data_IF_214613932271
#
_entry.id   IF_214613932271
#
_cell.length_a   1.000
_cell.length_b   1.000
_cell.length_c   1.000
_cell.angle_alpha   90.00
_cell.angle_beta   90.00
_cell.angle_gamma   90.00
#
_symmetry.space_group_name_H-M   'P 1'
#
loop_
_entity.id
_entity.type
_entity.pdbx_description
1 polymer ?
#
# COMPACT_ATOMS: atom_id res chain seq x y z
N UNK A 1 15.73 -10.12 3.35
CA UNK A 1 14.58 -10.04 1.86
C UNK A 1 14.94 -11.30 1.38
N UNK A 2 15.72 -11.90 0.99
CA UNK A 2 15.98 -13.39 0.40
C UNK A 2 14.62 -14.36 1.25
N UNK A 3 14.54 -14.40 2.45
CA UNK A 3 14.38 -15.64 3.26
C UNK A 3 12.81 -14.78 3.23
N UNK A 4 12.25 -13.70 3.72
CA UNK A 4 11.15 -13.60 3.64
C UNK A 4 10.20 -13.55 2.03
N UNK A 5 10.73 -13.79 0.90
CA UNK A 5 10.57 -14.17 -0.69
C UNK A 5 10.27 -15.53 -0.47
N UNK A 6 11.28 -15.69 -0.33
CA UNK A 6 10.71 -17.97 -0.09
C UNK A 6 9.92 -18.15 1.05
N UNK A 7 9.53 -17.46 1.71
CA UNK A 7 8.62 -17.97 2.64
C UNK A 7 6.65 -16.90 1.98
N UNK A 8 7.26 -16.05 0.68
CA UNK A 8 6.26 -15.14 0.43
C UNK A 8 5.43 -14.02 1.40
N UNK A 9 6.25 -13.71 2.71
CA UNK A 9 5.46 -13.20 3.73
C UNK A 9 6.35 -11.42 3.30
N UNK A 10 5.12 -11.01 2.70
CA UNK A 10 5.20 -9.61 2.32
C UNK A 10 5.31 -8.79 3.29
N UNK A 11 6.01 -7.78 3.72
CA UNK A 11 5.13 -6.83 4.53
C UNK A 11 3.98 -5.45 4.27
N UNK A 12 3.83 -5.29 2.92
CA UNK A 12 2.91 -4.28 2.81
C UNK A 12 2.44 -4.56 1.62
N UNK A 13 1.11 -4.73 1.18
CA UNK A 13 0.45 -4.42 -0.33
C UNK A 13 0.30 -2.91 -0.63
N UNK A 14 1.10 -3.20 -2.02
CA UNK A 14 0.82 -1.55 -2.74
C UNK A 14 -0.47 -1.33 -3.43
N UNK A 15 -1.58 -0.59 -3.01
CA UNK A 15 -2.69 -0.87 -3.83
C UNK A 15 -2.75 0.81 -4.19
N UNK A 16 -2.86 0.63 -5.56
CA UNK A 16 -3.02 2.01 -6.01
C UNK A 16 -3.95 1.89 -7.78
N UNK A 17 -4.05 3.25 -8.46
CA UNK A 17 -4.30 3.32 -9.09
C UNK A 17 -3.26 3.17 -10.54
N UNK A 18 -4.14 1.99 -11.56
CA UNK A 18 -2.52 1.98 -13.34
C UNK A 18 -1.79 3.07 -13.25
N UNK A 19 -2.70 4.16 -13.37
CA UNK A 19 -1.98 5.87 -13.71
C UNK A 19 -0.96 6.47 -12.83
N UNK A 20 -1.22 5.70 -11.28
CA UNK A 20 -0.28 6.25 -9.93
C UNK A 20 1.18 5.07 -9.97
N UNK A 21 1.22 4.12 -11.12
CA UNK A 21 1.79 2.63 -10.55
C UNK A 21 3.27 3.50 -10.78
N UNK A 22 4.09 4.65 -11.70
CA UNK A 22 5.37 4.83 -11.68
C UNK A 22 5.52 5.15 -10.64
N UNK A 23 4.63 6.46 -9.58
CA UNK A 23 4.76 6.66 -8.79
C UNK A 23 5.45 5.66 -7.07
N UNK A 24 4.41 4.97 -7.33
CA UNK A 24 3.93 3.92 -6.33
C UNK A 24 5.36 2.64 -6.62
N UNK A 25 5.76 2.94 -7.58
CA UNK A 25 7.02 1.99 -8.10
C UNK A 25 8.19 2.48 -6.96
N UNK A 26 8.45 3.65 -7.49
CA UNK A 26 9.30 3.93 -6.84
C UNK A 26 9.50 4.39 -5.60
N UNK A 27 8.57 4.68 -4.77
CA UNK A 27 7.95 4.18 -3.07
C UNK A 27 8.36 2.81 -2.87
N UNK A 28 8.07 2.04 -3.19
CA UNK A 28 8.31 0.43 -3.58
C UNK A 28 9.63 0.21 -3.37
N UNK A 29 10.39 1.04 -4.42
CA UNK A 29 11.98 0.46 -4.15
C UNK A 29 12.65 1.25 -3.15
N UNK A 30 12.05 1.99 -2.80
CA UNK A 30 12.83 2.86 -1.56
C UNK A 30 12.76 1.86 -0.58
N UNK A 31 11.59 1.33 0.04
CA UNK A 31 10.86 0.25 0.81
C UNK A 31 12.16 -0.49 0.78
N UNK A 32 12.00 -1.15 -0.21
CA UNK A 32 12.98 -2.33 -0.23
C UNK A 32 14.20 -2.12 0.12
N UNK A 33 15.10 -1.06 -0.04
CA UNK A 33 16.03 -0.48 0.28
C UNK A 33 16.54 -0.39 1.70
N UNK A 34 14.61 -0.06 2.50
CA UNK A 34 14.89 0.10 3.97
C UNK A 34 14.95 -1.79 4.11
N UNK A 35 14.47 -2.81 3.53
CA UNK A 35 14.39 -4.07 4.27
C UNK A 35 12.79 -4.58 3.98
N UNK A 36 11.94 -3.73 3.91
CA UNK A 36 10.88 -4.34 3.76
C UNK A 36 10.46 -4.76 2.31
N UNK A 37 9.63 -5.60 2.27
CA UNK A 37 9.30 -6.18 0.89
C UNK A 37 7.87 -6.19 0.30
N UNK A 38 7.88 -5.09 0.13
CA UNK A 38 5.97 -4.89 -0.94
C UNK A 38 5.95 -5.94 -1.93
N UNK A 39 4.38 -6.03 -2.09
CA UNK A 39 3.95 -6.82 -2.72
C UNK A 39 3.09 -5.58 -3.81
N UNK A 40 3.46 -5.90 -4.91
CA UNK A 40 3.18 -5.01 -6.49
C UNK A 40 2.75 -6.05 -7.19
N UNK A 41 1.73 -5.45 -7.65
CA UNK A 41 1.27 -6.10 -8.89
C UNK A 41 2.34 -6.32 -10.27
N UNK A 42 2.63 -5.48 -10.26
CA UNK A 42 4.20 -5.78 -11.65
C UNK A 42 4.79 -6.75 -11.34
N UNK A 43 5.29 -6.49 -9.97
CA UNK A 43 6.87 -7.51 -9.51
C UNK A 43 6.44 -8.87 -9.51
N UNK A 44 4.87 -9.17 -8.84
CA UNK A 44 4.99 -10.66 -8.23
C UNK A 44 3.40 -11.06 -9.02
N UNK A 45 2.64 -10.53 -10.24
CA UNK A 45 1.92 -11.29 -11.01
C UNK A 45 2.43 -11.38 -12.02
N UNK A 46 3.03 -12.88 -12.83
CA UNK A 46 2.83 -13.46 -13.93
C UNK A 46 1.88 -13.15 -15.09
N UNK A 47 2.38 -12.35 -16.31
CA UNK A 47 1.39 -11.99 -17.33
C UNK A 47 0.91 -13.54 -18.26
N UNK A 48 -0.52 -13.28 -18.24
CA UNK A 48 -1.44 -14.26 -18.69
C UNK A 48 -2.32 -14.85 -17.84
N UNK A 49 -2.29 -14.81 -16.16
CA UNK A 49 -3.08 -15.43 -15.16
C UNK A 49 -3.69 -13.72 -14.43
N UNK A 50 -5.13 -14.44 -14.43
CA UNK A 50 -5.96 -13.59 -13.51
C UNK A 50 -5.16 -13.31 -12.64
N UNK A 51 -5.14 -11.73 -11.98
CA UNK A 51 -4.95 -11.29 -11.15
C UNK A 51 -5.52 -11.80 -9.60
N UNK A 52 -6.62 -11.48 -9.74
CA UNK A 52 -7.52 -11.44 -8.68
C UNK A 52 -7.11 -12.88 -7.60
N UNK A 53 -7.19 -14.21 -8.24
CA UNK A 53 -6.85 -15.63 -7.06
C UNK A 53 -5.66 -15.36 -7.11
N UNK A 54 -4.77 -15.24 -7.92
CA UNK A 54 -3.54 -14.71 -7.41
C UNK A 54 -2.86 -13.78 -6.01
N UNK A 55 -3.93 -12.50 -5.81
CA UNK A 55 -3.86 -11.73 -4.72
C UNK A 55 -4.65 -11.97 -3.58
N UNK A 56 -5.48 -12.85 -3.96
CA UNK A 56 -6.39 -13.78 -2.58
C UNK A 56 -5.49 -14.82 -2.11
N UNK A 57 -4.54 -15.18 -3.02
CA UNK A 57 -4.16 -16.33 -2.22
C UNK A 57 -3.02 -15.99 -1.13
N UNK A 58 -2.79 -14.68 -1.48
CA UNK A 58 -1.00 -13.69 -0.96
C UNK A 58 -1.77 -12.79 -0.01
N UNK A 59 -3.01 -12.67 -0.29
CA UNK A 59 -3.56 -11.06 0.86
C UNK A 59 -3.17 -11.23 2.00
N UNK A 60 -3.61 -12.39 2.43
CA UNK A 60 -4.02 -13.31 3.63
C UNK A 60 -3.00 -13.00 4.84
N UNK A 61 -1.31 -13.08 4.16
CA UNK A 61 -0.63 -13.25 4.63
C UNK A 61 0.86 -11.84 4.97
N UNK A 62 -0.27 -10.76 3.77
CA UNK A 62 0.37 -9.56 4.10
C UNK A 62 0.62 -9.21 5.15
N UNK A 63 1.51 -8.14 5.82
CA UNK A 63 1.10 -7.54 7.22
C UNK A 63 0.62 -6.59 7.41
N UNK A 64 0.15 -5.07 6.03
CA UNK A 64 -0.32 -4.29 5.68
C UNK A 64 -0.55 -4.24 4.69
N UNK A 65 -1.79 -2.92 4.48
CA UNK A 65 -2.15 -2.34 3.04
C UNK A 65 -1.97 -0.92 3.27
N UNK A 66 -0.73 -0.66 1.86
CA UNK A 66 -0.67 1.04 1.27
C UNK A 66 -1.49 1.63 0.21
N UNK A 67 -2.77 2.05 0.43
CA UNK A 67 -3.38 2.44 -0.18
C UNK A 67 -3.29 4.09 -0.80
N UNK A 68 -2.62 3.71 -1.82
CA UNK A 68 -2.24 5.27 -2.41
C UNK A 68 -3.56 5.73 -3.40
N UNK A 69 -3.68 7.07 -3.64
CA UNK A 69 -4.26 8.11 -4.02
C UNK A 69 -3.38 8.94 -5.29
N UNK A 70 -3.53 9.16 -5.66
CA UNK A 70 -2.92 10.02 -7.24
C UNK A 70 -3.33 11.01 -7.80
N UNK A 71 -2.93 11.57 -8.28
CA UNK A 71 -3.44 13.17 -9.37
C UNK A 71 -4.82 12.40 -10.31
N UNK A 72 -5.04 11.19 -10.99
CA UNK A 72 -5.71 10.44 -11.31
C UNK A 72 -6.78 10.36 -10.49
N UNK A 73 -7.60 10.78 -9.38
CA UNK A 73 -8.35 11.18 -8.54
C UNK A 73 -9.67 9.89 -8.65
N UNK A 74 -9.28 8.96 -9.43
CA UNK A 74 -9.86 7.50 -9.09
C UNK A 74 -9.11 6.77 -8.09
N UNK A 75 -9.92 7.02 -6.95
CA UNK A 75 -9.61 5.93 -5.88
C UNK A 75 -9.55 4.46 -6.26
N UNK A 76 -8.34 3.53 -6.06
CA UNK A 76 -8.35 2.25 -6.19
C UNK A 76 -9.82 1.55 -5.08
N UNK A 77 -10.07 2.24 -4.01
CA UNK A 77 -11.11 1.94 -3.66
C UNK A 77 -12.25 1.94 -4.22
N UNK A 78 -12.29 2.69 -5.51
CA UNK A 78 -14.36 2.34 -6.14
C UNK A 78 -14.38 0.92 -6.75
N UNK A 79 -13.14 0.32 -6.63
CA UNK A 79 -12.98 -1.09 -7.19
C UNK A 79 -13.51 -2.34 -6.25
N UNK A 80 -15.31 -2.75 -6.41
CA UNK A 80 -15.63 -3.64 -5.35
C UNK A 80 -14.39 -4.77 -4.81
N UNK A 81 -14.04 -5.03 -5.79
CA UNK A 81 -12.59 -6.19 -5.59
C UNK A 81 -12.20 -5.65 -4.84
N UNK A 82 -11.56 -4.68 -4.68
CA UNK A 82 -10.26 -3.78 -3.80
C UNK A 82 -11.03 -3.90 -2.54
N UNK A 83 -12.23 -3.01 -2.52
CA UNK A 83 -12.95 -3.37 -1.42
C UNK A 83 -12.66 -4.56 -0.12
N UNK A 84 -12.76 -5.61 -1.09
CA UNK A 84 -13.08 -6.72 -0.81
C UNK A 84 -11.35 -7.03 0.06
N UNK A 85 -10.17 -7.01 -0.87
CA UNK A 85 -9.20 -7.15 -0.02
C UNK A 85 -8.31 -5.97 0.74
N UNK A 86 -8.79 -4.97 0.49
CA UNK A 86 -8.37 -4.14 2.05
C UNK A 86 -9.19 -4.45 3.12
N UNK A 87 -10.45 -4.75 3.09
CA UNK A 87 -11.72 -5.02 4.29
C UNK A 87 -11.28 -6.27 4.90
N UNK A 88 -10.21 -7.02 4.08
CA UNK A 88 -9.64 -8.04 4.97
C UNK A 88 -8.49 -7.75 5.83
N UNK A 89 -7.72 -6.68 5.41
CA UNK A 89 -6.77 -6.06 6.24
C UNK A 89 -7.41 -5.80 7.64
N UNK A 90 -8.76 -4.64 7.74
CA UNK A 90 -9.78 -4.02 8.60
C UNK A 90 -9.93 -5.42 9.44
N UNK A 91 -10.54 -6.50 8.81
CA UNK A 91 -10.62 -7.56 9.98
C UNK A 91 -10.04 -8.05 10.44
N UNK A 92 -8.91 -8.34 10.26
CA UNK A 92 -7.35 -8.75 11.13
C UNK A 92 -6.73 -7.73 11.69
N UNK A 93 -7.38 -6.91 11.62
CA UNK A 93 -6.36 -5.50 12.08
C UNK A 93 -5.38 -5.37 11.89
N UNK A 94 -5.23 -5.58 10.74
CA UNK A 94 -4.02 -5.39 10.42
C UNK A 94 -3.84 -3.70 10.09
N UNK A 95 -2.61 -2.65 9.56
CA UNK A 95 -2.53 -1.90 9.32
C UNK A 95 -2.78 -1.27 8.10
N UNK A 96 -3.41 -0.30 7.70
CA UNK A 96 -4.17 -0.07 6.16
C UNK A 96 -3.86 1.77 6.46
N UNK A 97 -2.89 1.70 5.52
CA UNK A 97 -2.24 3.30 5.75
C UNK A 97 -2.71 4.18 4.73
N UNK A 98 -3.35 4.96 4.57
CA UNK A 98 -4.12 6.05 3.56
C UNK A 98 -2.69 6.55 3.02
N UNK A 99 -2.40 6.72 1.72
CA UNK A 99 -1.16 7.66 1.18
C UNK A 99 -1.59 8.41 0.37
N UNK A 100 -1.44 9.63 0.53
CA UNK A 100 -1.71 11.00 -1.21
C UNK A 100 -0.28 11.16 -1.39
N UNK A 101 -0.28 10.96 -2.87
CA UNK A 101 0.97 10.93 -3.45
C UNK A 101 1.00 12.74 -3.67
N UNK A 102 2.15 13.18 -4.05
CA UNK A 102 2.68 14.03 -4.13
C UNK A 102 1.65 15.34 -5.35
N UNK A 103 1.47 14.92 -6.07
CA UNK A 103 0.28 14.98 -7.36
C UNK A 103 -1.45 15.01 -6.79
N UNK A 104 -1.60 14.21 -5.85
CA UNK A 104 -2.95 14.48 -5.42
C UNK A 104 -3.61 15.45 -5.34
N UNK A 105 -5.27 15.62 -6.17
CA UNK A 105 -5.73 16.68 -6.17
C UNK A 105 -6.64 16.38 -5.30
N UNK A 106 -6.70 17.27 -3.87
CA UNK A 106 -8.32 17.49 -3.00
C UNK A 106 -8.19 16.26 -2.08
N UNK A 107 -9.45 16.20 -1.14
CA UNK A 107 -9.17 14.90 -0.56
C UNK A 107 -10.01 13.74 -1.46
N UNK A 108 -9.12 12.69 -1.62
CA UNK A 108 -10.35 11.42 -1.94
C UNK A 108 -11.06 10.87 -1.48
N UNK A 109 -12.38 10.44 -1.64
CA UNK A 109 -13.62 9.90 -1.64
C UNK A 109 -13.96 8.51 -1.50
N UNK A 110 -13.33 8.43 -0.22
CA UNK A 110 -13.07 7.01 0.86
C UNK A 110 -14.02 6.86 1.92
N UNK A 111 -14.67 5.70 2.93
CA UNK A 111 -15.46 5.30 3.61
C UNK A 111 -14.71 6.10 5.10
N UNK A 112 -15.55 6.09 5.44
CA UNK A 112 -15.71 6.75 7.31
C UNK A 112 -14.44 6.32 7.72
N UNK A 113 -14.14 4.84 7.87
CA UNK A 113 -13.09 3.89 8.56
C UNK A 113 -11.76 4.72 8.20
N UNK A 114 -11.46 4.95 7.00
CA UNK A 114 -10.23 5.48 6.48
C UNK A 114 -10.08 6.78 6.65
N UNK A 115 -11.26 7.70 6.84
CA UNK A 115 -10.91 9.24 6.93
C UNK A 115 -10.48 9.33 8.69
N UNK A 116 -10.70 7.77 9.28
CA UNK A 116 -10.15 8.15 11.08
C UNK A 116 -8.78 7.81 11.14
N UNK A 117 -8.09 7.39 10.09
CA UNK A 117 -7.34 6.64 10.13
C UNK A 117 -5.63 7.64 9.83
N UNK A 118 -4.71 7.78 10.22
CA UNK A 118 -3.78 8.73 10.36
C UNK A 118 -3.33 8.39 8.94
N UNK A 119 -3.07 9.70 8.14
CA UNK A 119 -2.38 9.44 6.47
C UNK A 119 -0.77 10.21 6.45
N UNK A 120 -0.30 9.03 5.69
CA UNK A 120 0.70 9.63 5.09
C UNK A 120 0.26 10.69 3.64
N UNK A 121 0.95 11.87 3.99
CA UNK A 121 1.03 12.75 2.82
C UNK A 121 2.10 13.52 1.99
N UNK A 122 2.38 12.65 1.07
CA UNK A 122 3.46 13.15 0.22
C UNK A 122 3.54 14.25 -0.44
N UNK A 123 2.74 15.48 -0.27
CA UNK A 123 2.51 16.77 -0.62
C UNK A 123 3.18 17.67 0.33
N UNK A 124 3.45 16.74 1.63
CA UNK A 124 4.28 17.76 2.37
C UNK A 124 5.57 17.33 2.68
N UNK A 125 6.53 17.77 3.12
CA UNK A 125 7.75 17.54 3.12
C UNK A 125 8.05 17.31 4.99
N UNK A 126 7.44 18.19 6.00
CA UNK A 126 7.55 17.65 7.62
C UNK A 126 6.18 17.29 7.62
N UNK A 127 6.18 16.38 9.14
CA UNK A 127 6.95 15.11 9.28
C UNK A 127 7.42 14.76 7.43
N UNK A 128 8.47 13.85 7.67
CA UNK A 128 9.38 13.12 6.63
C UNK A 128 7.47 12.15 5.56
N UNK A 129 7.56 12.25 4.68
CA UNK A 129 6.13 11.46 4.31
C UNK A 129 7.32 9.93 4.01
N UNK A 130 7.54 9.74 3.78
CA UNK A 130 8.97 8.36 3.90
C UNK A 130 8.72 7.63 5.15
N UNK A 131 9.70 8.74 6.11
CA UNK A 131 9.45 7.90 7.06
C UNK A 131 7.97 7.56 8.21
N UNK A 132 7.49 8.30 7.75
CA UNK A 132 5.44 7.87 8.01
C UNK A 132 5.29 6.45 7.75
N UNK A 133 5.62 6.25 6.44
CA UNK A 133 4.98 5.41 5.38
C UNK A 133 5.79 4.01 6.41
N UNK A 134 7.26 4.20 6.59
CA UNK A 134 7.83 3.01 6.84
C UNK A 134 6.98 2.97 8.22
N UNK A 135 7.55 3.62 9.16
CA UNK A 135 6.46 3.63 10.56
C UNK A 135 5.06 3.15 10.29
N UNK A 136 4.46 3.56 9.47
CA UNK A 136 2.99 2.72 9.02
C UNK A 136 2.82 1.11 8.90
N UNK A 137 4.32 0.95 8.15
CA UNK A 137 4.36 -0.39 7.51
C UNK A 137 4.64 -1.33 8.67
N UNK A 138 5.88 -0.81 9.62
CA UNK A 138 6.94 -1.78 10.07
C UNK A 138 5.93 -1.28 12.09
N UNK A 139 5.10 -0.77 12.06
CA UNK A 139 4.10 -0.55 13.60
C UNK A 139 5.61 -0.03 14.04
N UNK A 140 7.03 0.35 14.16
CA UNK A 140 8.05 0.61 14.88
C UNK A 140 8.37 2.45 14.50
N UNK A 141 8.05 2.94 15.83
CA UNK A 141 8.97 4.13 15.61
C UNK A 141 10.04 4.20 15.55
N UNK A 142 10.86 4.53 14.13
CA UNK A 142 12.17 5.12 14.20
C UNK A 142 12.58 6.20 15.27
N UNK A 143 12.90 5.57 16.05
CA UNK A 143 14.07 5.83 17.23
C UNK A 143 13.53 5.24 18.79
N UNK A 144 13.81 4.49 18.62
CA UNK A 144 14.16 3.31 19.45
C UNK A 144 14.81 2.13 19.52
#
# INVERSE_FOLDING_TARGET
MRAKRQAARFDVFLCHNSADKPAVKLLGQRLKDRGILPWLDEWELPPGQPWQPLLEKQIQSIASAAVFFGPAGISPWHQQEMRGFISEFVQRSAPVIPVLLAGASGEPEVPLFMRQLTWVDFRRTDPDPFERLVWGITQQRGDE
#
